data_IF_239883575780
#
_entry.id   IF_239883575780
#
_cell.length_a   1.000
_cell.length_b   1.000
_cell.length_c   1.000
_cell.angle_alpha   90.00
_cell.angle_beta   90.00
_cell.angle_gamma   90.00
#
_symmetry.space_group_name_H-M   'P 1'
#
loop_
_entity.id
_entity.type
_entity.pdbx_description
1 polymer ?
#
# COMPACT_ATOMS: atom_id res chain seq x y z
N UNK A 1 -7.32 -7.64 -6.98
CA UNK A 1 -6.20 -6.93 -6.29
C UNK A 1 -6.63 -5.58 -6.17
N UNK A 2 -5.89 -5.57 -4.84
CA UNK A 2 -6.49 -3.87 -4.22
C UNK A 2 -5.22 -3.39 -4.34
N UNK A 3 -5.26 -1.74 -4.57
CA UNK A 3 -4.50 -1.40 -4.38
C UNK A 3 -4.82 0.03 -3.55
N UNK A 4 -3.78 0.74 -2.47
CA UNK A 4 -4.28 1.84 -1.70
C UNK A 4 -3.65 2.92 -2.78
N UNK A 5 -4.23 4.09 -2.17
CA UNK A 5 -3.50 5.39 -3.16
C UNK A 5 -2.61 6.30 -2.31
N UNK A 6 -1.59 6.62 -2.34
CA UNK A 6 -0.51 7.04 -1.53
C UNK A 6 -0.49 8.74 -1.53
N UNK A 7 -1.33 8.78 -2.57
CA UNK A 7 -1.17 10.38 -2.31
C UNK A 7 -2.53 10.86 -1.71
N UNK A 8 -3.52 9.99 -1.42
CA UNK A 8 -4.73 10.42 -0.78
C UNK A 8 -4.42 9.57 0.62
N UNK A 9 -3.21 8.77 1.15
CA UNK A 9 -3.45 7.79 2.24
C UNK A 9 -2.53 8.83 3.01
N UNK A 10 -3.17 9.12 4.35
CA UNK A 10 -2.67 10.25 5.51
C UNK A 10 -2.16 9.04 6.98
N UNK A 11 -1.97 8.09 6.34
CA UNK A 11 -1.06 7.23 7.53
C UNK A 11 -1.84 6.61 9.04
N UNK A 12 -3.13 6.59 8.70
CA UNK A 12 -3.73 6.20 9.76
C UNK A 12 -3.53 4.80 10.47
N UNK A 13 -3.04 3.76 9.67
CA UNK A 13 -2.59 2.71 10.24
C UNK A 13 -3.88 1.78 10.54
N UNK A 14 -5.50 2.50 9.67
CA UNK A 14 -6.59 1.51 10.35
C UNK A 14 -6.35 0.57 8.96
N UNK A 15 -6.52 0.54 8.21
CA UNK A 15 -6.48 -0.42 6.94
C UNK A 15 -5.19 -1.69 7.35
N UNK A 16 -4.08 -1.42 7.82
CA UNK A 16 -3.10 -2.32 8.14
C UNK A 16 -3.79 -3.22 9.31
N UNK A 17 -3.97 -2.80 10.43
CA UNK A 17 -4.72 -3.71 11.97
C UNK A 17 -5.83 -4.08 11.66
N UNK A 18 -6.75 -4.10 10.66
CA UNK A 18 -7.72 -4.96 10.36
C UNK A 18 -7.39 -6.15 8.84
N UNK A 19 -6.23 -5.96 8.61
CA UNK A 19 -6.27 -6.72 7.23
C UNK A 19 -6.41 -8.36 7.72
N UNK A 20 -6.61 -9.40 7.22
CA UNK A 20 -6.67 -10.43 7.83
C UNK A 20 -5.88 -11.57 7.40
N UNK A 21 -4.59 -11.29 6.21
CA UNK A 21 -3.97 -11.49 5.50
C UNK A 21 -2.56 -10.68 5.71
N UNK A 22 -2.46 -9.81 6.93
CA UNK A 22 -1.43 -8.99 6.72
C UNK A 22 -0.45 -8.48 5.38
N UNK A 23 -1.31 -7.77 5.07
CA UNK A 23 -0.99 -7.99 3.39
C UNK A 23 -0.49 -6.34 3.10
N UNK A 24 -0.54 -5.21 4.11
CA UNK A 24 -0.75 -3.84 4.30
C UNK A 24 0.55 -3.27 5.36
N UNK A 25 1.00 -3.09 4.37
CA UNK A 25 2.22 -1.82 5.25
C UNK A 25 2.54 -0.80 5.18
N UNK A 26 3.36 0.20 5.86
CA UNK A 26 3.76 1.73 6.13
C UNK A 26 4.63 0.98 4.53
N UNK A 27 4.69 2.45 4.03
CA UNK A 27 5.87 2.03 2.93
C UNK A 27 6.99 2.00 3.20
N UNK A 28 7.27 2.49 4.79
CA UNK A 28 9.12 2.15 4.60
C UNK A 28 9.29 1.26 5.49
N UNK A 29 8.03 0.10 5.76
CA UNK A 29 7.84 -1.28 6.31
C UNK A 29 7.87 -2.13 5.70
N UNK A 30 7.91 -1.97 3.83
CA UNK A 30 7.48 -3.15 3.33
C UNK A 30 8.44 -3.73 2.84
N UNK A 31 8.25 -5.32 2.96
CA UNK A 31 9.42 -5.76 2.88
C UNK A 31 10.29 -5.84 1.62
N UNK A 32 11.28 -6.09 1.74
CA UNK A 32 12.64 -6.15 0.33
C UNK A 32 12.40 -6.49 -0.93
N UNK A 33 11.58 -7.93 -0.68
CA UNK A 33 10.80 -8.92 -1.93
C UNK A 33 9.90 -8.42 -2.26
N UNK A 34 8.99 -7.50 -1.65
CA UNK A 34 7.90 -7.29 -1.89
C UNK A 34 7.70 -5.48 -2.19
N UNK A 35 8.85 -4.69 -2.31
CA UNK A 35 8.70 -3.40 -2.68
C UNK A 35 8.35 -3.12 -4.14
N UNK A 36 8.10 -4.14 -4.90
CA UNK A 36 7.43 -3.54 -6.03
C UNK A 36 6.42 -3.27 -6.18
N UNK A 37 5.41 -3.74 -5.20
CA UNK A 37 4.09 -3.06 -5.15
C UNK A 37 4.09 -1.56 -4.65
N UNK A 38 5.01 -1.25 -3.70
CA UNK A 38 5.41 0.46 -3.82
C UNK A 38 4.38 0.81 -5.32
N UNK A 39 5.34 0.91 -5.95
CA UNK A 39 5.25 1.89 -7.59
C UNK A 39 4.30 1.33 -8.22
N UNK A 40 3.76 -0.51 -7.87
CA UNK A 40 2.21 -0.78 -8.63
C UNK A 40 1.03 0.27 -8.14
N UNK A 41 0.83 0.14 -6.76
CA UNK A 41 0.23 1.28 -6.21
C UNK A 41 -0.06 2.64 -6.73
N UNK A 42 0.88 3.53 -6.65
CA UNK A 42 1.12 4.67 -7.17
C UNK A 42 0.39 4.66 -8.89
N UNK A 43 1.04 3.77 -9.53
CA UNK A 43 0.86 3.54 -11.45
C UNK A 43 -1.01 3.31 -11.27
N UNK A 44 -1.40 2.39 -10.36
CA UNK A 44 -2.69 2.39 -10.26
C UNK A 44 -3.92 3.62 -10.92
N UNK A 45 -3.46 4.58 -9.51
CA UNK A 45 -3.77 5.82 -9.84
C UNK A 45 -3.84 7.02 -10.64
N UNK A 46 -2.07 6.81 -10.93
CA UNK A 46 -1.79 8.11 -12.28
C UNK A 46 -2.21 7.77 -13.29
N UNK A 47 -3.06 6.64 -13.71
CA UNK A 47 -3.38 6.38 -15.03
C UNK A 47 -4.92 6.64 -15.49
N UNK A 48 -5.60 7.41 -14.28
CA UNK A 48 -6.88 7.63 -14.24
C UNK A 48 -7.55 9.28 -14.69
#
# INVERSE_FOLDING_TARGET
>A
MFYIDPDICIDCGACEAVCPVEAIYMEDEVPDNENEYIALNHKFFEEK
#
